data_IF_071373154430
#
_entry.id   IF_071373154430
#
_cell.length_a   1.000
_cell.length_b   1.000
_cell.length_c   1.000
_cell.angle_alpha   90.00
_cell.angle_beta   90.00
_cell.angle_gamma   90.00
#
_symmetry.space_group_name_H-M   'P 1'
#
loop_
_entity.id
_entity.type
_entity.pdbx_description
1 polymer ?
#
# COMPACT_ATOMS: atom_id res chain seq x y z
N UNK A 1 36.39 78.54 19.71
CA UNK A 1 37.58 79.11 20.27
C UNK A 1 37.86 78.45 21.88
N UNK A 2 38.91 78.32 22.35
CA UNK A 2 39.34 77.70 23.98
C UNK A 2 38.19 76.65 24.58
N UNK A 3 38.75 75.97 25.37
CA UNK A 3 39.87 75.72 25.78
C UNK A 3 39.65 74.48 27.35
N UNK A 4 40.80 73.74 27.19
CA UNK A 4 41.50 73.06 27.80
C UNK A 4 40.79 72.60 29.53
N UNK A 5 40.84 71.75 29.71
CA UNK A 5 41.27 71.48 31.12
C UNK A 5 41.64 69.63 31.54
N UNK A 6 42.30 69.04 31.50
CA UNK A 6 43.37 69.11 32.98
C UNK A 6 43.27 67.54 34.01
N UNK A 7 44.43 66.53 33.85
CA UNK A 7 44.87 66.19 34.96
C UNK A 7 43.45 64.86 35.66
N UNK A 8 44.38 63.77 35.55
CA UNK A 8 44.77 62.69 36.29
C UNK A 8 45.44 62.50 37.86
N UNK A 9 44.91 61.55 38.80
CA UNK A 9 45.55 60.12 38.24
C UNK A 9 44.73 58.67 38.80
N UNK A 10 45.19 57.53 38.70
CA UNK A 10 45.60 56.45 39.16
C UNK A 10 44.62 55.53 39.83
N UNK A 11 44.84 54.31 39.53
CA UNK A 11 44.87 53.09 39.49
C UNK A 11 46.05 52.02 38.30
N UNK A 12 47.38 51.98 38.96
CA UNK A 12 48.10 51.21 37.86
C UNK A 12 47.69 49.65 38.25
N UNK A 13 47.75 49.10 36.65
CA UNK A 13 48.48 48.31 36.13
C UNK A 13 49.26 47.07 37.07
N UNK A 14 48.85 45.84 36.84
CA UNK A 14 50.05 44.34 36.34
C UNK A 14 49.15 43.96 35.31
N UNK A 15 48.90 43.86 34.30
CA UNK A 15 49.96 43.12 32.76
C UNK A 15 50.42 41.73 33.02
N UNK A 16 49.92 40.57 32.28
CA UNK A 16 50.89 39.72 31.93
C UNK A 16 49.77 38.52 32.22
N UNK A 17 49.14 37.56 31.08
CA UNK A 17 49.96 37.00 30.13
C UNK A 17 48.93 36.44 29.09
N UNK A 18 49.16 36.63 27.56
CA UNK A 18 48.46 36.10 26.65
C UNK A 18 48.74 34.94 26.28
N UNK A 19 47.57 34.91 25.85
CA UNK A 19 47.88 33.18 24.62
C UNK A 19 46.96 33.06 23.66
N UNK A 20 46.48 33.69 22.45
CA UNK A 20 45.83 33.64 21.09
C UNK A 20 45.83 31.74 21.02
N UNK A 21 44.37 31.50 20.87
CA UNK A 21 43.89 30.02 20.03
C UNK A 21 42.65 30.40 19.31
N UNK A 22 42.67 30.96 17.89
CA UNK A 22 41.48 30.35 16.99
C UNK A 22 41.05 28.69 17.48
N UNK A 23 39.88 29.17 17.22
CA UNK A 23 39.06 27.41 17.77
C UNK A 23 37.67 28.05 16.50
N UNK A 24 37.06 26.69 16.03
CA UNK A 24 36.52 26.74 14.56
C UNK A 24 35.06 26.88 15.23
N UNK A 25 34.26 27.65 13.98
CA UNK A 25 32.60 27.75 14.40
C UNK A 25 31.79 26.43 13.40
N UNK A 26 32.58 25.11 14.32
CA UNK A 26 31.51 24.02 14.15
C UNK A 26 32.12 23.10 15.38
N UNK A 27 31.08 22.51 16.70
CA UNK A 27 30.95 21.50 17.54
C UNK A 27 30.23 21.99 18.73
N UNK A 28 29.31 21.82 18.34
CA UNK A 28 28.15 21.80 19.79
C UNK A 28 26.91 21.71 19.79
N UNK A 29 26.97 20.67 19.76
CA UNK A 29 25.48 19.90 19.05
C UNK A 29 25.51 18.14 19.19
N UNK A 30 25.84 17.85 20.66
CA UNK A 30 25.48 16.53 21.19
C UNK A 30 25.31 16.45 23.01
N UNK A 31 24.62 17.28 23.23
CA UNK A 31 24.01 17.50 24.41
C UNK A 31 22.39 17.55 25.34
N UNK A 32 21.77 17.52 23.35
CA UNK A 32 20.48 17.34 23.28
C UNK A 32 19.65 15.97 23.28
N UNK A 33 21.10 15.07 22.25
CA UNK A 33 20.32 13.95 22.69
C UNK A 33 20.43 12.97 23.60
N UNK A 34 20.94 12.71 25.03
CA UNK A 34 20.91 12.14 26.11
C UNK A 34 19.90 12.37 26.62
N UNK A 35 18.70 13.31 27.03
CA UNK A 35 17.51 13.56 27.58
C UNK A 35 16.26 12.85 27.42
N UNK A 36 16.67 12.27 25.98
CA UNK A 36 15.56 11.23 25.36
C UNK A 36 15.43 10.00 25.43
N UNK A 37 16.75 9.73 25.42
CA UNK A 37 16.06 8.29 26.02
C UNK A 37 16.32 7.59 27.17
N UNK A 38 16.23 8.68 27.85
CA UNK A 38 16.02 8.40 29.87
C UNK A 38 13.88 8.16 29.81
N UNK A 39 13.57 8.42 29.20
CA UNK A 39 12.19 8.55 29.00
C UNK A 39 11.41 6.96 28.22
N UNK A 40 12.27 6.01 27.83
CA UNK A 40 11.65 4.95 27.06
C UNK A 40 11.99 3.58 27.61
N UNK A 41 12.57 3.97 28.79
CA UNK A 41 12.79 2.63 29.68
C UNK A 41 11.62 2.42 30.87
N UNK A 42 11.15 3.39 31.21
CA UNK A 42 9.49 2.93 32.19
C UNK A 42 8.37 2.67 31.78
N UNK A 43 7.98 2.40 30.70
CA UNK A 43 6.94 1.78 30.05
C UNK A 43 6.38 0.24 29.46
N UNK A 44 7.18 -0.51 30.65
CA UNK A 44 6.78 -1.74 30.31
C UNK A 44 6.13 -2.75 31.62
N UNK A 45 5.44 -2.72 31.76
CA UNK A 45 4.37 -3.78 32.73
C UNK A 45 3.69 -4.37 32.10
N UNK A 46 3.23 -5.49 32.67
CA UNK A 46 2.47 -6.42 31.81
C UNK A 46 0.74 -7.05 32.33
N UNK A 47 0.86 -7.42 31.02
CA UNK A 47 -1.06 -7.91 31.34
C UNK A 47 -0.76 -9.28 31.16
N UNK A 48 -1.18 -10.54 32.47
CA UNK A 48 -1.09 -11.33 32.33
C UNK A 48 -2.42 -12.36 32.03
N UNK A 49 -1.85 -13.36 31.28
CA UNK A 49 -3.15 -14.32 31.77
C UNK A 49 -2.34 -15.50 30.96
N UNK A 50 -3.17 -16.81 31.44
CA UNK A 50 -2.36 -18.05 31.99
C UNK A 50 -1.95 -18.87 30.49
N UNK A 51 -0.66 -19.42 30.73
CA UNK A 51 -0.40 -20.91 30.02
C UNK A 51 -1.50 -21.63 30.79
N UNK A 52 -2.19 -23.01 29.56
CA UNK A 52 -1.50 -24.03 29.57
C UNK A 52 -1.46 -25.02 28.53
N UNK A 53 -0.34 -25.99 27.93
CA UNK A 53 -0.11 -26.91 27.27
C UNK A 53 -1.01 -28.02 26.02
N UNK A 54 -0.59 -28.45 25.53
CA UNK A 54 0.61 -29.10 24.84
C UNK A 54 0.21 -29.80 23.46
N UNK A 55 1.52 -29.73 22.36
CA UNK A 55 1.37 -31.22 21.38
C UNK A 55 0.27 -30.95 20.15
N UNK A 56 1.67 -30.41 18.72
CA UNK A 56 1.34 -30.97 17.40
C UNK A 56 0.19 -31.14 17.26
N UNK A 57 -0.40 -29.95 16.04
CA UNK A 57 -0.46 -30.07 14.67
C UNK A 57 0.19 -29.49 13.74
N UNK A 58 0.66 -30.19 12.76
CA UNK A 58 1.31 -29.16 11.37
C UNK A 58 0.39 -28.94 10.74
N UNK A 59 -0.38 -28.16 10.96
CA UNK A 59 -1.45 -27.38 9.91
C UNK A 59 -0.95 -25.89 9.93
N UNK A 60 -0.79 -26.14 8.27
CA UNK A 60 -0.52 -24.55 7.33
C UNK A 60 -1.56 -23.40 8.32
N UNK A 61 -1.09 -22.69 9.09
CA UNK A 61 -2.04 -21.74 9.09
C UNK A 61 -2.75 -21.11 7.65
N UNK A 62 -4.00 -21.31 7.28
CA UNK A 62 -4.95 -20.47 6.48
C UNK A 62 -5.31 -19.41 7.10
N UNK A 63 -4.29 -18.84 6.99
CA UNK A 63 -5.06 -17.07 7.62
C UNK A 63 -6.29 -17.01 6.91
N UNK A 64 -7.26 -16.84 7.00
CA UNK A 64 -8.73 -16.21 6.65
C UNK A 64 -8.28 -14.64 7.13
N UNK A 65 -8.75 -13.91 6.61
CA UNK A 65 -8.54 -12.66 6.38
C UNK A 65 -9.90 -12.48 6.42
N UNK A 66 -10.21 -11.99 7.59
CA UNK A 66 -11.55 -11.70 8.19
C UNK A 66 -12.10 -10.50 7.33
N UNK A 67 -12.99 -10.89 6.50
CA UNK A 67 -13.94 -9.71 5.63
C UNK A 67 -14.62 -8.71 6.63
N UNK A 68 -14.19 -7.77 7.37
CA UNK A 68 -14.98 -7.07 8.25
C UNK A 68 -15.41 -6.03 7.48
N UNK A 69 -16.63 -6.08 6.67
CA UNK A 69 -17.61 -5.38 5.64
C UNK A 69 -18.52 -4.25 6.33
N UNK A 70 -17.71 -3.10 6.96
CA UNK A 70 -17.74 -2.12 7.36
C UNK A 70 -18.38 -1.52 6.21
N UNK A 71 -19.60 -1.13 6.09
CA UNK A 71 -20.42 -0.14 5.09
C UNK A 71 -19.58 1.45 4.93
N UNK A 72 -18.59 1.44 3.96
CA UNK A 72 -17.66 2.66 3.84
C UNK A 72 -16.33 2.50 3.73
N UNK A 73 -15.78 1.61 2.94
CA UNK A 73 -14.93 1.64 1.85
C UNK A 73 -14.40 0.39 1.24
N UNK A 74 -14.96 0.51 -0.11
CA UNK A 74 -15.45 -0.67 -0.61
C UNK A 74 -13.99 -1.32 -1.30
N UNK A 75 -12.86 -0.46 -1.05
CA UNK A 75 -11.77 -1.56 -1.83
C UNK A 75 -11.02 -2.44 -0.65
N UNK A 76 -10.49 -3.56 -1.03
CA UNK A 76 -10.31 -4.78 -0.40
C UNK A 76 -8.74 -3.91 0.14
N UNK A 77 -7.87 -4.41 1.23
CA UNK A 77 -6.81 -4.20 1.93
C UNK A 77 -5.60 -4.51 0.64
N UNK A 78 -4.49 -4.25 0.70
CA UNK A 78 -3.53 -4.49 -0.03
C UNK A 78 -3.25 -6.18 0.63
N UNK A 79 -3.37 -6.88 1.40
CA UNK A 79 -3.04 -8.11 2.25
C UNK A 79 -4.13 -9.15 1.58
N UNK A 80 -5.36 -8.80 1.68
CA UNK A 80 -6.96 -9.12 1.41
C UNK A 80 -6.74 -9.45 0.04
N UNK A 81 -6.10 -8.42 -1.29
CA UNK A 81 -5.95 -8.60 -2.34
C UNK A 81 -4.70 -9.42 -2.82
N UNK A 82 -3.69 -9.29 -2.14
CA UNK A 82 -2.67 -10.54 -2.51
C UNK A 82 -2.98 -11.83 -1.85
N UNK A 83 -3.96 -11.77 -1.25
CA UNK A 83 -4.39 -13.12 -0.58
C UNK A 83 -4.52 -14.48 -2.18
N UNK A 84 -5.38 -13.50 -3.38
CA UNK A 84 -5.55 -14.58 -4.28
C UNK A 84 -3.84 -14.68 -4.96
N UNK A 85 -3.35 -14.09 -4.88
CA UNK A 85 -2.04 -13.65 -5.83
C UNK A 85 -1.06 -15.26 -5.42
N UNK A 86 -1.52 -16.50 -5.14
CA UNK A 86 -0.71 -17.56 -5.39
C UNK A 86 0.09 -17.70 -6.11
N UNK A 87 1.14 -19.00 -6.36
CA UNK A 87 2.41 -19.26 -7.05
C UNK A 87 1.97 -19.56 -8.61
N UNK A 88 0.67 -20.40 -8.22
CA UNK A 88 0.18 -20.97 -9.68
C UNK A 88 -0.65 -19.87 -10.84
N UNK A 89 -0.91 -18.76 -9.76
CA UNK A 89 -1.51 -17.39 -10.86
C UNK A 89 -0.56 -16.33 -10.90
N UNK A 90 0.77 -16.18 -10.39
CA UNK A 90 1.52 -15.40 -10.22
C UNK A 90 2.48 -16.13 -11.46
N UNK A 91 2.56 -17.04 -11.86
CA UNK A 91 3.58 -17.97 -13.20
C UNK A 91 2.29 -17.44 -13.80
N UNK A 92 1.10 -17.69 -14.12
CA UNK A 92 0.23 -17.35 -15.53
C UNK A 92 0.21 -15.80 -15.87
N UNK A 93 0.25 -14.71 -14.80
CA UNK A 93 0.39 -13.46 -14.80
C UNK A 93 1.48 -13.01 -15.90
N UNK A 94 3.07 -12.95 -15.04
CA UNK A 94 4.16 -12.78 -14.97
C UNK A 94 4.17 -12.31 -13.77
N UNK A 95 5.74 -11.73 -13.74
CA UNK A 95 6.68 -11.35 -12.44
C UNK A 95 6.09 -9.76 -12.17
N UNK A 96 6.11 -8.87 -13.50
CA UNK A 96 5.54 -7.39 -12.97
C UNK A 96 4.10 -7.21 -12.58
N UNK A 97 3.86 -7.43 -11.53
CA UNK A 97 2.58 -7.10 -10.80
C UNK A 97 2.72 -6.42 -9.70
N UNK A 98 2.17 -4.73 -9.91
CA UNK A 98 1.97 -3.65 -8.77
C UNK A 98 0.82 -3.34 -8.30
N UNK A 99 1.03 -3.26 -7.12
CA UNK A 99 -0.37 -2.82 -6.39
C UNK A 99 -0.59 -1.17 -6.68
N UNK A 100 -2.21 -0.88 -6.95
CA UNK A 100 -2.17 0.13 -7.19
C UNK A 100 -3.19 1.49 -6.00
N UNK A 101 -2.59 0.70 -4.76
CA UNK A 101 -3.02 1.60 -3.96
C UNK A 101 -5.07 1.68 -3.94
N UNK A 102 -6.06 1.20 -4.56
CA UNK A 102 -7.61 1.23 -5.01
C UNK A 102 -8.09 -0.23 -5.35
N UNK A 103 -7.47 -1.36 -4.77
CA UNK A 103 -7.97 -2.72 -4.93
C UNK A 103 -7.48 -3.20 -6.17
N UNK A 104 -6.65 -3.48 -6.46
CA UNK A 104 -6.43 -3.96 -7.83
C UNK A 104 -4.75 -4.13 -8.29
N UNK A 105 -4.08 -4.63 -8.92
CA UNK A 105 -2.81 -4.59 -9.65
C UNK A 105 -2.28 -3.89 -10.54
N UNK A 106 -1.63 -3.15 -10.88
CA UNK A 106 -1.21 -3.27 -12.61
C UNK A 106 0.19 -3.52 -12.87
N UNK A 107 -0.57 -4.31 -14.09
CA UNK A 107 0.43 -5.28 -14.47
C UNK A 107 1.21 -5.03 -15.68
N UNK A 108 2.74 -5.38 -15.99
CA UNK A 108 3.41 -5.29 -16.45
C UNK A 108 3.65 -3.51 -17.25
N UNK A 109 3.59 -2.80 -16.30
CA UNK A 109 3.82 -1.48 -16.15
C UNK A 109 2.95 -0.92 -17.53
N UNK A 110 1.86 -1.16 -16.72
CA UNK A 110 0.16 -0.62 -17.60
C UNK A 110 -0.12 -0.59 -18.88
N UNK A 111 1.19 -1.82 -19.66
CA UNK A 111 1.61 -1.99 -21.08
C UNK A 111 0.61 -3.25 -21.59
N UNK A 112 0.03 -3.39 -22.61
CA UNK A 112 -0.50 -4.72 -23.29
C UNK A 112 0.27 -4.72 -24.62
N UNK A 113 0.35 -5.94 -25.22
CA UNK A 113 0.37 -6.51 -26.57
C UNK A 113 -1.06 -6.37 -27.06
N UNK A 114 -2.09 -6.67 -26.81
CA UNK A 114 -2.99 -6.29 -27.63
C UNK A 114 -2.91 -4.98 -28.96
N UNK A 115 -2.94 -6.07 -30.43
CA UNK A 115 -3.32 -4.71 -31.30
C UNK A 115 -4.33 -4.22 -31.39
N UNK A 116 -4.46 -2.56 -31.63
CA UNK A 116 -5.84 -1.97 -32.08
C UNK A 116 -5.77 -1.06 -32.96
N UNK A 117 -5.07 -1.46 -34.21
CA UNK A 117 -4.39 -1.06 -35.29
C UNK A 117 -5.26 -1.65 -36.51
N UNK A 118 -6.66 -2.51 -36.27
CA UNK A 118 -7.22 -3.25 -37.38
C UNK A 118 -8.11 -2.77 -37.93
N UNK A 119 -8.60 -3.30 -39.39
CA UNK A 119 -9.23 -3.29 -40.05
C UNK A 119 -10.90 -4.00 -39.64
N UNK A 120 -10.69 -4.23 -38.92
CA UNK A 120 -11.84 -5.88 -38.53
C UNK A 120 -12.48 -4.83 -38.12
N UNK A 121 -14.05 -6.17 -38.44
CA UNK A 121 -15.34 -5.41 -38.01
C UNK A 121 -15.43 -5.54 -36.17
N UNK A 122 -16.36 -4.62 -35.48
CA UNK A 122 -16.18 -5.22 -34.42
C UNK A 122 -17.24 -6.36 -33.65
N UNK A 123 -16.77 -6.99 -33.11
CA UNK A 123 -17.08 -8.42 -32.89
C UNK A 123 -16.68 -8.63 -30.99
N UNK A 124 -17.24 -9.21 -30.55
CA UNK A 124 -16.92 -10.37 -29.26
C UNK A 124 -16.85 -11.56 -29.35
N UNK A 125 -16.06 -12.32 -28.77
CA UNK A 125 -15.56 -13.58 -28.75
C UNK A 125 -15.23 -14.25 -27.20
N UNK A 126 -15.94 -15.42 -26.61
CA UNK A 126 -15.78 -16.38 -25.57
C UNK A 126 -15.23 -17.11 -26.06
N UNK A 127 -14.28 -17.42 -25.14
CA UNK A 127 -13.63 -19.07 -25.10
C UNK A 127 -14.11 -19.74 -23.71
N UNK A 128 -14.26 -20.79 -23.81
CA UNK A 128 -14.41 -21.72 -22.26
C UNK A 128 -13.76 -22.88 -22.55
N UNK A 129 -13.42 -23.60 -21.27
CA UNK A 129 -13.35 -24.96 -20.77
C UNK A 129 -14.57 -25.60 -19.58
N UNK A 130 -14.16 -26.79 -19.32
CA UNK A 130 -15.28 -27.91 -18.90
C UNK A 130 -14.12 -28.06 -17.55
N UNK A 131 -14.28 -27.91 -16.87
CA UNK A 131 -13.90 -28.25 -15.37
C UNK A 131 -15.51 -28.61 -14.68
N UNK A 132 -14.75 -29.93 -13.65
CA UNK A 132 -15.79 -30.66 -13.11
C UNK A 132 -16.98 -30.88 -13.77
N UNK A 133 -17.24 -31.05 -15.47
CA UNK A 133 -18.16 -31.65 -15.50
C UNK A 133 -19.27 -30.12 -16.33
N UNK A 134 -18.46 -28.76 -15.79
CA UNK A 134 -19.11 -27.59 -15.84
C UNK A 134 -18.82 -26.74 -16.86
N UNK A 135 -19.28 -26.04 -17.53
CA UNK A 135 -18.71 -24.83 -18.66
C UNK A 135 -18.19 -23.47 -17.54
N UNK A 136 -16.78 -23.38 -18.07
CA UNK A 136 -16.91 -21.94 -17.32
C UNK A 136 -16.10 -20.74 -18.20
N UNK A 137 -16.45 -19.67 -18.09
CA UNK A 137 -15.08 -18.92 -19.35
C UNK A 137 -14.03 -18.57 -18.88
N UNK A 138 -12.91 -18.46 -20.05
CA UNK A 138 -11.53 -18.70 -19.71
C UNK A 138 -11.15 -16.97 -20.06
N UNK A 139 -11.47 -17.04 -21.50
CA UNK A 139 -10.67 -16.01 -21.88
C UNK A 139 -11.95 -15.09 -23.05
N UNK A 140 -12.06 -13.63 -22.85
CA UNK A 140 -13.24 -12.97 -23.80
C UNK A 140 -12.60 -12.05 -24.31
N UNK A 141 -12.21 -11.63 -25.40
CA UNK A 141 -12.03 -10.89 -26.68
C UNK A 141 -12.79 -9.85 -27.39
N UNK A 142 -12.47 -8.89 -27.59
CA UNK A 142 -13.44 -8.00 -28.48
C UNK A 142 -12.99 -6.76 -29.16
N UNK A 143 -13.49 -6.46 -30.45
CA UNK A 143 -13.57 -4.89 -30.96
C UNK A 143 -14.84 -4.24 -30.57
N UNK A 144 -14.47 -3.24 -29.70
CA UNK A 144 -15.48 -2.45 -29.41
C UNK A 144 -15.82 -1.27 -30.27
N UNK A 145 -16.70 -0.32 -30.43
CA UNK A 145 -16.69 0.85 -31.33
C UNK A 145 -18.33 1.95 -30.68
N UNK A 146 -18.36 2.74 -30.94
CA UNK A 146 -20.02 3.51 -31.06
C UNK A 146 -21.14 2.13 -31.03
N UNK A 147 -20.71 1.73 -31.85
CA UNK A 147 -21.92 0.74 -32.78
C UNK A 147 -22.14 -0.05 -31.97
N UNK A 148 -21.18 -1.28 -31.16
CA UNK A 148 -21.06 -2.05 -30.15
C UNK A 148 -21.64 -2.10 -28.80
N UNK A 149 -21.98 -0.47 -28.41
CA UNK A 149 -22.59 0.12 -27.10
C UNK A 149 -24.19 -0.05 -26.70
N UNK A 150 -24.24 -0.31 -25.49
CA UNK A 150 -25.62 -0.79 -25.65
C UNK A 150 -25.79 0.64 -24.54
N UNK A 151 -26.79 1.38 -24.34
CA UNK A 151 -27.22 2.60 -24.14
C UNK A 151 -29.00 2.50 -22.61
N UNK A 152 -29.41 1.07 -23.27
CA UNK A 152 -30.73 1.16 -22.85
C UNK A 152 -30.53 0.26 -21.45
N UNK A 153 -31.25 0.44 -20.31
CA UNK A 153 -31.39 -0.51 -19.14
C UNK A 153 -31.47 -1.67 -19.39
N UNK A 154 -31.00 -2.62 -18.85
CA UNK A 154 -30.87 -4.01 -19.21
C UNK A 154 -32.73 -4.67 -19.15
N UNK A 155 -33.23 -4.25 -18.29
CA UNK A 155 -34.62 -4.41 -18.08
C UNK A 155 -35.23 -3.90 -19.41
N UNK A 156 -35.15 -3.40 -20.11
CA UNK A 156 -35.67 -2.28 -21.28
C UNK A 156 -34.82 -3.40 -22.50
N UNK A 157 -34.01 -3.87 -22.50
CA UNK A 157 -33.20 -4.84 -23.98
C UNK A 157 -33.65 -6.26 -23.79
N UNK A 158 -34.47 -6.60 -22.79
CA UNK A 158 -34.98 -8.13 -22.32
C UNK A 158 -33.27 -9.04 -21.80
N UNK A 159 -32.26 -8.22 -21.55
CA UNK A 159 -31.36 -8.81 -20.86
C UNK A 159 -31.30 -8.20 -19.30
N UNK A 160 -32.32 -7.69 -18.91
CA UNK A 160 -32.54 -8.25 -17.37
C UNK A 160 -32.56 -9.43 -16.10
N UNK A 161 -32.58 -8.63 -15.31
CA UNK A 161 -32.31 -10.10 -14.16
C UNK A 161 -33.14 -11.43 -14.79
N UNK A 162 -32.55 -12.28 -14.60
CA UNK A 162 -32.99 -13.84 -14.65
C UNK A 162 -32.74 -14.74 -13.49
N UNK A 163 -33.15 -16.07 -13.61
CA UNK A 163 -33.08 -16.58 -12.84
C UNK A 163 -31.59 -17.86 -13.25
N UNK A 164 -30.83 -17.67 -13.66
CA UNK A 164 -29.44 -18.06 -14.02
C UNK A 164 -28.65 -18.07 -13.36
N UNK A 165 -27.87 -18.75 -12.96
CA UNK A 165 -26.74 -19.25 -11.61
C UNK A 165 -25.23 -19.41 -12.57
N UNK A 166 -24.50 -18.59 -12.19
CA UNK A 166 -23.16 -19.18 -13.07
C UNK A 166 -22.63 -20.39 -11.91
N UNK A 167 -21.73 -21.55 -12.84
CA UNK A 167 -20.80 -22.17 -12.19
C UNK A 167 -19.89 -22.05 -10.61
N UNK A 168 -20.58 -22.19 -9.73
CA UNK A 168 -19.95 -21.75 -7.82
C UNK A 168 -20.74 -20.53 -7.53
N UNK A 169 -21.71 -20.58 -7.56
CA UNK A 169 -22.67 -19.32 -7.29
C UNK A 169 -23.40 -20.20 -6.00
N UNK A 170 -22.69 -19.05 -4.99
CA UNK A 170 -23.15 -19.33 -3.51
C UNK A 170 -23.39 -18.03 -2.45
N UNK A 171 -24.96 -17.43 -2.53
CA UNK A 171 -25.30 -16.65 -2.22
C UNK A 171 -25.61 -16.58 -0.69
N UNK A 172 -25.08 -15.60 -0.15
CA UNK A 172 -24.56 -15.66 1.70
C UNK A 172 -25.88 -14.76 2.05
N UNK A 173 -27.04 -15.09 2.52
CA UNK A 173 -28.01 -14.25 3.38
C UNK A 173 -26.88 -13.42 4.73
N UNK A 174 -27.79 -12.39 4.71
CA UNK A 174 -27.34 -11.28 6.06
C UNK A 174 -28.66 -11.27 6.90
#
# INVERSE_FOLDING_TARGET
>A
MNAIFKAFPTNKSIKGFMNNKNVNKQTLSLLSLIATILIALAGYWLNVSSSSDTLHEARSPVTYIQNSSVLGRETPSEDLTRSVLLESVTKQLGNDIEWNDAGAFILNGNKTDLDASVSSAPYANLKTKTVQGQIVPTVANALLSKTTRQYKDSNQTGNGTTHFRPAGWNQVYQ
#
